data_IF_666537042108
#
_entry.id   IF_666537042108
#
_cell.length_a   1.000
_cell.length_b   1.000
_cell.length_c   1.000
_cell.angle_alpha   90.00
_cell.angle_beta   90.00
_cell.angle_gamma   90.00
#
_symmetry.space_group_name_H-M   'P 1'
#
loop_
_entity.id
_entity.type
_entity.pdbx_description
1 polymer ?
#
# COMPACT_ATOMS: atom_id res chain seq x y z
N UNK A 1 2.10 9.14 -2.04
CA UNK A 1 1.71 10.16 -0.87
C UNK A 1 2.55 9.47 0.49
N UNK A 2 2.05 8.52 1.19
CA UNK A 2 2.65 8.08 2.41
C UNK A 2 4.05 7.45 2.13
N UNK A 3 4.17 7.38 0.93
CA UNK A 3 5.52 6.88 1.20
C UNK A 3 6.71 8.44 0.72
N UNK A 4 6.21 9.29 0.37
CA UNK A 4 7.21 10.34 -0.12
C UNK A 4 7.39 11.22 1.09
N UNK A 5 6.35 11.56 1.83
CA UNK A 5 6.28 11.78 3.63
C UNK A 5 6.83 11.34 4.30
N UNK A 6 7.30 9.46 4.02
CA UNK A 6 8.77 9.29 4.94
C UNK A 6 9.99 9.60 4.05
N UNK A 7 9.94 9.46 2.95
CA UNK A 7 11.47 10.17 2.36
C UNK A 7 11.46 11.37 2.59
N UNK A 8 10.65 12.42 2.91
CA UNK A 8 10.98 13.76 3.03
C UNK A 8 11.27 13.65 4.38
N UNK A 9 10.17 13.24 5.33
CA UNK A 9 10.60 13.34 6.85
C UNK A 9 12.06 12.37 7.32
N UNK A 10 12.78 11.53 6.83
CA UNK A 10 13.63 11.01 7.39
C UNK A 10 14.68 11.20 6.63
N UNK A 11 15.11 11.44 5.09
CA UNK A 11 16.10 12.28 4.57
C UNK A 11 16.47 14.01 4.79
N UNK A 12 17.14 14.02 5.21
CA UNK A 12 17.62 15.29 6.16
C UNK A 12 17.65 16.74 4.43
N UNK A 13 18.16 16.00 3.76
CA UNK A 13 18.44 16.71 2.48
C UNK A 13 17.05 16.86 1.37
N UNK A 14 16.77 15.83 1.36
CA UNK A 14 15.43 15.94 0.73
C UNK A 14 13.92 16.48 1.08
N UNK A 15 14.02 17.82 0.23
CA UNK A 15 12.61 18.79 0.37
C UNK A 15 11.54 17.80 -0.46
N UNK A 16 10.16 18.52 -0.66
CA UNK A 16 8.97 18.15 -0.99
C UNK A 16 9.39 18.33 -2.46
N UNK A 17 9.69 19.51 -2.70
CA UNK A 17 9.41 20.68 -4.06
C UNK A 17 11.01 19.44 -5.23
N UNK A 18 11.79 18.89 -4.66
CA UNK A 18 12.44 18.00 -4.81
C UNK A 18 12.50 16.71 -5.41
N UNK A 19 11.37 16.09 -4.82
CA UNK A 19 10.37 14.52 -4.64
C UNK A 19 10.13 14.50 -6.61
N UNK A 20 9.86 15.09 -6.95
CA UNK A 20 9.51 14.88 -8.70
C UNK A 20 11.00 14.71 -9.24
N UNK A 21 11.93 15.48 -9.40
CA UNK A 21 13.03 15.11 -9.68
C UNK A 21 13.86 14.13 -8.83
N UNK A 22 13.91 13.49 -7.95
CA UNK A 22 14.64 12.73 -7.98
C UNK A 22 13.98 11.00 -7.76
N UNK A 23 12.94 11.14 -8.00
CA UNK A 23 11.91 9.57 -8.00
C UNK A 23 11.16 9.81 -9.14
N UNK A 24 10.73 8.83 -9.44
CA UNK A 24 9.69 8.53 -10.44
C UNK A 24 8.85 7.43 -10.35
N UNK A 25 7.49 7.41 -9.66
CA UNK A 25 6.52 6.11 -10.04
C UNK A 25 6.09 5.87 -11.16
N UNK A 26 6.52 4.11 -11.00
CA UNK A 26 5.69 4.30 -12.61
C UNK A 26 5.48 2.47 -12.68
N UNK A 27 4.39 2.09 -12.96
CA UNK A 27 4.24 0.58 -13.88
C UNK A 27 5.33 -0.11 -15.15
N UNK A 28 5.20 -0.76 -15.40
CA UNK A 28 5.78 -1.19 -16.50
C UNK A 28 6.19 -0.38 -17.58
N UNK A 29 4.75 0.16 -18.07
CA UNK A 29 4.94 1.36 -19.08
C UNK A 29 5.50 2.82 -18.55
N UNK A 30 6.49 3.09 -19.26
CA UNK A 30 6.67 4.53 -18.94
C UNK A 30 5.51 5.80 -18.98
N UNK A 31 4.37 5.49 -19.53
CA UNK A 31 3.07 6.14 -19.54
C UNK A 31 2.09 5.71 -18.30
N UNK A 32 2.69 4.80 -17.39
CA UNK A 32 1.70 4.17 -16.64
C UNK A 32 2.40 4.16 -15.16
N UNK A 33 1.53 4.58 -13.84
CA UNK A 33 1.93 5.12 -13.14
C UNK A 33 1.63 3.48 -11.68
N UNK A 34 1.15 2.55 -12.08
CA UNK A 34 1.47 1.51 -11.77
C UNK A 34 0.78 -0.21 -12.23
N UNK A 35 1.24 -0.75 -11.95
CA UNK A 35 0.81 -2.09 -12.23
C UNK A 35 -0.26 -2.90 -11.91
N UNK A 36 -1.82 -2.91 -12.40
CA UNK A 36 -2.67 -3.92 -11.39
C UNK A 36 -2.49 -4.98 -11.59
N UNK A 37 -3.00 -5.10 -10.26
CA UNK A 37 -3.12 -6.64 -9.83
C UNK A 37 -3.71 -7.73 -10.62
N UNK A 38 -5.10 -7.25 -11.46
CA UNK A 38 -5.56 -7.98 -12.35
C UNK A 38 -4.95 -8.03 -13.57
N UNK A 39 -3.88 -7.49 -14.57
CA UNK A 39 -3.25 -7.15 -15.19
C UNK A 39 -2.25 -8.06 -15.38
N UNK A 40 -1.34 -8.37 -13.86
CA UNK A 40 -0.19 -9.40 -13.41
C UNK A 40 -0.33 -10.63 -14.19
N UNK A 41 -1.49 -10.95 -14.44
CA UNK A 41 -1.86 -12.65 -14.99
C UNK A 41 -1.22 -12.69 -16.63
N UNK A 42 -1.97 -11.10 -17.46
CA UNK A 42 -2.18 -11.65 -18.95
C UNK A 42 -0.84 -11.05 -19.24
N UNK A 43 -0.19 -9.80 -18.42
CA UNK A 43 1.19 -9.10 -19.03
C UNK A 43 2.39 -10.44 -18.50
N UNK A 44 2.24 -11.40 -17.66
CA UNK A 44 3.13 -12.07 -17.26
C UNK A 44 3.15 -13.12 -18.61
N UNK A 45 1.47 -13.40 -19.30
CA UNK A 45 1.58 -14.04 -20.54
C UNK A 45 2.64 -13.91 -21.35
N UNK A 46 2.25 -12.52 -21.97
CA UNK A 46 2.65 -11.68 -23.11
C UNK A 46 4.10 -11.68 -22.84
N UNK A 47 5.12 -11.70 -21.50
CA UNK A 47 6.60 -11.55 -21.40
C UNK A 47 6.87 -12.64 -21.49
N UNK A 48 6.12 -14.03 -21.97
CA UNK A 48 6.80 -15.41 -21.88
C UNK A 48 6.77 -16.13 -20.94
N UNK A 49 6.28 -15.33 -19.63
CA UNK A 49 6.70 -16.10 -18.15
C UNK A 49 5.59 -17.29 -17.64
N UNK A 50 4.67 -17.45 -18.39
CA UNK A 50 3.63 -18.53 -18.67
C UNK A 50 3.91 -19.90 -17.84
N UNK A 51 4.88 -20.37 -18.31
CA UNK A 51 5.47 -21.73 -17.84
C UNK A 51 6.35 -21.28 -17.16
N UNK A 52 7.29 -20.84 -16.48
CA UNK A 52 8.13 -20.50 -15.50
C UNK A 52 7.85 -20.02 -13.93
N UNK A 53 6.65 -20.37 -13.71
CA UNK A 53 5.93 -19.56 -12.26
C UNK A 53 5.35 -20.96 -11.61
N UNK A 54 5.84 -21.36 -11.21
CA UNK A 54 5.49 -22.32 -9.69
C UNK A 54 4.73 -21.82 -8.30
N UNK A 55 3.49 -22.45 -8.33
CA UNK A 55 3.12 -22.18 -7.15
C UNK A 55 3.82 -22.78 -5.82
N UNK A 56 4.96 -22.87 -5.70
CA UNK A 56 5.66 -23.22 -4.69
C UNK A 56 6.91 -22.12 -4.25
N UNK A 57 7.22 -22.39 -2.83
CA UNK A 57 8.02 -21.43 -2.28
C UNK A 57 9.16 -21.65 -1.28
N UNK A 58 9.84 -22.29 -1.52
CA UNK A 58 11.02 -22.89 -0.49
C UNK A 58 10.54 -24.43 -0.42
N UNK A 59 9.84 -24.50 -1.21
CA UNK A 59 9.17 -26.04 -0.69
C UNK A 59 7.79 -26.31 -0.35
N UNK A 60 7.25 -25.01 -0.41
CA UNK A 60 5.94 -24.70 0.65
C UNK A 60 4.93 -24.59 -0.33
N UNK A 61 3.56 -24.95 -0.78
CA UNK A 61 2.62 -23.73 -1.34
C UNK A 61 2.31 -22.03 -1.38
N UNK A 62 2.24 -22.07 -2.01
CA UNK A 62 1.97 -20.15 -2.20
C UNK A 62 1.11 -19.88 -1.15
N UNK A 63 0.60 -19.17 -0.54
CA UNK A 63 -0.22 -17.91 0.25
C UNK A 63 -0.71 -17.49 -0.98
N UNK A 64 -1.59 -16.67 -0.44
CA UNK A 64 -2.68 -15.91 -1.62
C UNK A 64 -2.15 -14.78 -2.05
N UNK A 65 -2.25 -15.16 -3.27
CA UNK A 65 -1.26 -13.56 -4.24
C UNK A 65 0.05 -13.82 -4.34
N UNK A 66 1.12 -14.95 -3.15
CA UNK A 66 2.37 -15.29 -3.63
C UNK A 66 2.62 -15.28 -5.20
N UNK A 67 1.95 -16.21 -6.07
CA UNK A 67 2.45 -16.80 -7.87
C UNK A 67 2.06 -15.06 -8.35
N UNK A 68 0.76 -13.96 -8.03
CA UNK A 68 0.39 -13.01 -8.69
C UNK A 68 1.35 -11.87 -7.88
N UNK A 69 1.82 -12.26 -6.92
CA UNK A 69 3.26 -11.04 -6.26
C UNK A 69 4.65 -11.15 -6.96
N UNK A 70 4.62 -13.03 -7.30
CA UNK A 70 6.02 -13.54 -8.26
C UNK A 70 6.21 -13.05 -9.56
N UNK A 71 4.97 -12.93 -10.06
CA UNK A 71 4.83 -12.70 -11.46
C UNK A 71 5.29 -11.58 -11.77
N UNK A 72 4.64 -10.30 -10.86
CA UNK A 72 4.77 -9.31 -10.80
C UNK A 72 6.37 -8.36 -10.87
N UNK A 73 7.09 -8.95 -9.71
CA UNK A 73 8.33 -8.89 -9.16
C UNK A 73 9.64 -9.51 -10.82
N UNK A 74 8.83 -10.65 -11.35
CA UNK A 74 9.81 -11.00 -12.41
C UNK A 74 9.25 -10.03 -13.72
N UNK A 75 8.05 -9.40 -13.75
CA UNK A 75 7.74 -8.48 -15.02
C UNK A 75 8.72 -7.06 -14.81
N UNK A 76 8.76 -6.94 -13.56
CA UNK A 76 10.18 -5.54 -12.93
C UNK A 76 11.39 -5.88 -13.57
N UNK A 77 11.81 -7.13 -12.90
CA UNK A 77 13.04 -7.19 -13.19
C UNK A 77 13.51 -7.80 -14.38
N UNK A 78 12.46 -7.89 -15.50
CA UNK A 78 12.65 -8.02 -17.08
C UNK A 78 12.99 -7.18 -17.66
N UNK A 79 12.34 -5.73 -17.38
CA UNK A 79 13.06 -4.23 -17.60
C UNK A 79 14.44 -4.14 -18.00
N UNK A 80 14.27 -3.58 -19.07
CA UNK A 80 15.48 -3.09 -19.71
C UNK A 80 16.42 -2.11 -18.68
N UNK A 81 15.25 -0.92 -17.89
CA UNK A 81 15.92 -0.33 -16.96
C UNK A 81 14.95 -0.65 -15.38
N UNK A 82 15.65 -1.57 -14.89
CA UNK A 82 14.93 -2.02 -13.64
C UNK A 82 15.04 -0.80 -12.47
N UNK A 83 14.15 -0.91 -11.78
CA UNK A 83 13.65 -0.02 -10.72
C UNK A 83 14.47 -0.33 -9.95
N UNK A 84 15.01 0.55 -8.88
CA UNK A 84 15.94 0.89 -7.64
C UNK A 84 14.77 0.25 -6.39
N UNK A 85 13.43 0.15 -6.75
CA UNK A 85 12.51 -0.25 -5.99
C UNK A 85 10.87 -0.69 -6.39
N UNK A 86 10.63 -2.05 -5.58
CA UNK A 86 9.33 -2.56 -5.91
C UNK A 86 8.17 -2.24 -5.14
N UNK A 87 7.17 -1.13 -5.10
CA UNK A 87 6.00 -1.32 -3.68
C UNK A 87 4.92 -2.43 -4.32
N UNK A 88 4.52 -3.36 -3.93
CA UNK A 88 3.42 -4.45 -3.73
C UNK A 88 2.79 -4.04 -2.63
N UNK A 89 1.43 -3.33 -2.83
CA UNK A 89 0.58 -2.65 -2.11
C UNK A 89 -0.41 -3.30 -2.63
N UNK A 90 -1.68 -3.90 -1.39
CA UNK A 90 -2.98 -4.90 -1.49
C UNK A 90 -3.91 -4.65 -0.45
N UNK A 91 -4.68 -4.88 -1.00
CA UNK A 91 -5.69 -4.84 0.11
C UNK A 91 -5.80 -6.63 1.07
N UNK A 92 -6.24 -6.73 2.18
CA UNK A 92 -6.05 -8.20 2.32
C UNK A 92 -7.72 -8.69 2.38
N UNK A 93 -8.86 -8.04 2.14
CA UNK A 93 -10.25 -8.30 1.69
C UNK A 93 -10.51 -8.99 2.95
N UNK A 94 -10.92 -10.49 1.98
CA UNK A 94 -11.30 -11.70 2.61
C UNK A 94 -9.98 -12.56 3.14
N UNK A 95 -8.91 -12.31 3.00
CA UNK A 95 -7.67 -13.09 2.80
C UNK A 95 -6.46 -12.52 4.30
N UNK A 96 -6.55 -12.81 5.32
CA UNK A 96 -5.89 -11.98 6.22
C UNK A 96 -4.40 -13.14 6.05
N UNK A 97 -4.02 -13.94 5.05
CA UNK A 97 -2.79 -14.27 5.10
C UNK A 97 -1.97 -13.93 3.83
N UNK A 98 -2.32 -12.96 3.19
CA UNK A 98 -1.99 -12.03 1.95
C UNK A 98 -1.13 -11.76 2.16
N UNK A 99 -0.18 -11.04 3.10
CA UNK A 99 0.90 -10.61 3.37
C UNK A 99 1.97 -11.84 3.61
N UNK A 100 1.73 -13.00 3.98
CA UNK A 100 2.53 -14.27 4.09
C UNK A 100 2.65 -14.31 2.31
N UNK A 101 1.85 -14.06 1.41
CA UNK A 101 2.22 -14.64 0.38
C UNK A 101 3.26 -13.21 -0.25
N UNK A 102 2.89 -11.89 -0.05
CA UNK A 102 3.86 -11.48 -0.76
C UNK A 102 5.36 -11.26 -0.21
N UNK A 103 5.34 -11.66 1.16
CA UNK A 103 6.79 -11.42 1.61
C UNK A 103 7.22 -13.14 1.21
N UNK A 104 6.58 -14.23 0.82
CA UNK A 104 7.05 -15.72 0.11
C UNK A 104 7.43 -15.20 -1.25
N UNK A 105 6.79 -14.51 -1.87
CA UNK A 105 7.60 -13.68 -3.37
C UNK A 105 8.39 -12.76 -3.21
N UNK A 106 8.84 -12.08 -2.06
CA UNK A 106 9.95 -10.99 -2.01
C UNK A 106 11.02 -12.15 -1.74
N UNK A 107 10.95 -13.32 -0.39
CA UNK A 107 11.90 -13.92 -0.30
C UNK A 107 12.31 -14.80 -1.46
N UNK A 108 11.84 -15.35 -2.03
CA UNK A 108 11.79 -16.28 -3.60
C UNK A 108 12.88 -16.27 -4.08
N UNK A 109 13.16 -14.93 -4.55
CA UNK A 109 14.87 -14.59 -4.98
C UNK A 109 15.45 -13.69 -4.50
N UNK A 110 16.41 -13.11 -5.46
CA UNK A 110 17.16 -12.31 -5.08
C UNK A 110 17.34 -11.19 -6.15
N UNK A 111 16.50 -10.32 -5.78
CA UNK A 111 15.66 -9.59 -6.74
C UNK A 111 17.06 -8.50 -7.04
N UNK A 112 16.69 -7.73 -7.72
CA UNK A 112 17.90 -6.69 -8.59
C UNK A 112 17.32 -5.57 -7.84
N UNK A 113 16.42 -5.29 -7.26
CA UNK A 113 15.79 -4.17 -6.60
C UNK A 113 15.33 -4.21 -5.23
N UNK A 114 14.90 -3.34 -4.56
CA UNK A 114 14.23 -3.61 -3.04
C UNK A 114 12.58 -3.38 -3.39
N UNK A 115 12.32 -4.43 -2.47
CA UNK A 115 10.44 -5.02 -2.41
C UNK A 115 9.93 -4.61 -0.59
N UNK A 116 9.10 -3.39 -0.84
CA UNK A 116 8.44 -3.27 -0.26
C UNK A 116 7.20 -3.48 0.01
N UNK A 117 6.55 -3.64 0.93
CA UNK A 117 5.31 -4.70 1.30
C UNK A 117 4.55 -3.34 2.17
N UNK A 118 3.28 -3.28 1.29
CA UNK A 118 2.32 -2.23 1.94
C UNK A 118 1.11 -3.64 1.86
N UNK A 119 0.33 -3.36 2.99
CA UNK A 119 -1.13 -4.11 2.92
C UNK A 119 -1.67 -3.96 3.82
N UNK A 120 -2.84 -3.43 3.30
CA UNK A 120 -4.01 -2.50 3.89
C UNK A 120 -4.76 -3.76 4.58
N UNK A 121 -5.84 -3.61 6.00
CA UNK A 121 -6.28 -4.35 6.88
C UNK A 121 -7.57 -3.92 6.84
N UNK A 122 -8.77 -4.20 6.68
CA UNK A 122 -9.27 -5.29 5.48
C UNK A 122 -8.88 -4.52 4.61
N UNK A 123 -9.12 -2.76 4.33
CA UNK A 123 -8.93 -2.49 3.05
C UNK A 123 -8.45 -1.07 3.08
N UNK A 124 -7.85 -0.17 1.91
CA UNK A 124 -6.84 0.63 1.96
C UNK A 124 -7.79 1.99 2.93
N UNK A 125 -9.63 1.95 2.58
CA UNK A 125 -9.95 2.99 3.16
C UNK A 125 -9.86 3.00 4.67
N UNK A 126 -9.57 2.15 5.70
CA UNK A 126 -8.99 1.99 6.38
C UNK A 126 -7.99 2.76 7.06
N UNK A 127 -6.84 2.87 5.94
CA UNK A 127 -5.43 3.56 6.11
C UNK A 127 -6.25 5.33 5.65
N UNK A 128 -7.11 5.71 5.28
CA UNK A 128 -7.59 6.57 4.97
C UNK A 128 -8.35 7.25 6.21
N UNK A 129 -9.30 6.28 6.47
CA UNK A 129 -10.27 6.68 8.16
C UNK A 129 -9.06 6.90 9.14
N UNK A 130 -7.83 6.02 9.70
CA UNK A 130 -7.09 6.39 10.50
C UNK A 130 -6.07 7.73 10.63
N UNK A 131 -6.59 8.60 9.19
CA UNK A 131 -5.80 9.80 9.07
C UNK A 131 -7.38 10.76 8.73
N UNK A 132 -8.17 10.42 9.23
CA UNK A 132 -9.53 11.10 8.91
C UNK A 132 -9.52 12.22 10.73
N UNK A 133 -10.19 13.22 10.62
CA UNK A 133 -9.93 14.67 11.45
C UNK A 133 -11.26 15.63 10.74
N UNK A 134 -12.55 15.35 11.78
CA UNK A 134 -13.68 15.38 11.11
C UNK A 134 -13.26 17.64 11.19
N UNK A 135 -13.90 17.84 9.68
CA UNK A 135 -14.04 19.73 10.22
C UNK A 135 -15.10 19.92 9.82
N UNK A 136 -15.43 20.94 9.97
CA UNK A 136 -16.43 21.69 9.98
C UNK A 136 -17.67 21.63 9.11
N UNK A 137 -18.87 20.81 9.65
CA UNK A 137 -19.98 20.20 9.14
C UNK A 137 -19.38 18.66 8.74
N UNK A 138 -18.26 17.89 9.33
CA UNK A 138 -17.89 16.50 9.31
C UNK A 138 -18.38 16.18 10.61
N UNK A 139 -18.32 16.53 11.59
CA UNK A 139 -18.91 16.24 13.16
C UNK A 139 -20.00 15.56 13.20
N UNK A 140 -21.02 15.98 12.85
CA UNK A 140 -22.87 15.38 12.72
C UNK A 140 -21.98 13.70 11.84
N UNK A 141 -22.12 13.76 10.43
CA UNK A 141 -21.62 12.67 10.02
C UNK A 141 -20.73 11.49 10.85
N UNK A 142 -19.46 12.07 11.60
CA UNK A 142 -18.94 11.18 12.79
C UNK A 142 -19.78 10.38 13.31
N UNK A 143 -20.22 11.49 14.18
CA UNK A 143 -21.39 10.84 15.15
C UNK A 143 -22.12 10.25 14.55
N UNK A 144 -22.88 10.12 13.54
CA UNK A 144 -23.55 9.00 13.25
C UNK A 144 -23.41 7.98 12.56
N UNK A 145 -22.01 7.89 11.92
CA UNK A 145 -21.17 7.07 11.81
C UNK A 145 -21.03 5.88 12.99
N UNK A 146 -20.67 6.62 13.99
CA UNK A 146 -20.26 6.11 15.37
C UNK A 146 -21.15 5.28 16.02
N UNK A 147 -22.78 6.17 15.79
CA UNK A 147 -24.43 5.54 16.60
C UNK A 147 -24.33 4.25 16.13
N UNK A 148 -24.05 4.19 14.45
CA UNK A 148 -24.50 3.08 13.45
C UNK A 148 -23.35 2.03 14.24
N UNK A 149 -22.46 1.93 14.02
CA UNK A 149 -21.00 0.93 14.04
C UNK A 149 -20.78 0.65 15.21
N UNK A 150 -21.62 1.73 16.48
CA UNK A 150 -21.26 1.13 17.48
C UNK A 150 -19.77 1.38 18.19
N UNK A 151 -18.63 1.90 17.93
CA UNK A 151 -17.82 1.95 17.61
C UNK A 151 -16.80 3.26 17.07
N UNK A 152 -15.62 3.58 17.60
CA UNK A 152 -15.15 5.16 16.80
C UNK A 152 -14.42 4.66 15.21
N UNK A 153 -14.87 5.19 13.95
CA UNK A 153 -14.52 4.07 12.85
C UNK A 153 -13.25 4.67 12.57
N UNK A 154 -12.20 5.69 13.47
CA UNK A 154 -11.11 6.12 13.18
C UNK A 154 -10.16 5.59 13.81
N UNK A 155 -10.57 5.60 14.86
CA UNK A 155 -9.60 5.18 16.22
C UNK A 155 -9.83 3.03 16.47
N UNK A 156 -10.83 2.94 15.68
CA UNK A 156 -11.03 1.36 15.67
C UNK A 156 -11.43 0.79 14.07
N UNK A 157 -10.81 1.44 13.82
CA UNK A 157 -10.89 1.25 11.74
C UNK A 157 -10.53 -0.08 11.65
N UNK A 158 -10.27 -1.29 12.17
CA UNK A 158 -9.60 -2.36 12.32
C UNK A 158 -10.80 -3.34 12.35
N UNK A 159 -12.03 -3.40 13.00
CA UNK A 159 -12.85 -3.69 13.22
C UNK A 159 -14.10 -3.26 11.53
N UNK A 160 -13.72 -2.72 11.14
CA UNK A 160 -14.67 -2.56 9.83
C UNK A 160 -14.12 -3.59 8.69
N UNK A 161 -15.03 -4.36 8.06
CA UNK A 161 -15.06 -5.28 6.98
C UNK A 161 -14.83 -4.48 5.92
N UNK A 162 -14.78 -6.03 4.72
CA UNK A 162 -14.26 -5.89 3.33
C UNK A 162 -15.19 -6.91 2.85
N UNK A 163 -16.04 -7.88 3.88
CA UNK A 163 -16.60 -9.13 3.26
C UNK A 163 -17.81 -8.77 2.86
N UNK A 164 -18.90 -8.16 2.60
CA UNK A 164 -20.16 -7.60 2.05
C UNK A 164 -20.14 -6.17 1.52
N UNK A 165 -20.10 -6.13 0.42
CA UNK A 165 -20.34 -4.60 -0.01
C UNK A 165 -22.15 -3.80 0.66
N UNK A 166 -21.65 -3.14 1.16
CA UNK A 166 -22.84 -2.16 1.55
C UNK A 166 -23.45 -2.64 3.32
N UNK A 167 -22.48 -4.07 3.74
CA UNK A 167 -22.61 -4.20 5.18
C UNK A 167 -23.00 -3.21 6.24
N UNK A 168 -23.08 -3.30 7.64
CA UNK A 168 -23.40 -2.25 8.08
C UNK A 168 -22.01 -1.54 8.82
N UNK A 169 -20.84 -2.54 8.82
CA UNK A 169 -19.51 -2.39 8.88
C UNK A 169 -18.64 -2.36 8.00
N UNK A 170 -19.22 -2.20 6.50
CA UNK A 170 -18.33 -1.78 5.27
C UNK A 170 -17.33 -0.98 5.27
N UNK A 171 -15.76 -0.80 5.51
CA UNK A 171 -15.07 -0.01 4.76
C UNK A 171 -15.37 1.28 3.92
N UNK A 172 -15.63 0.87 2.67
CA UNK A 172 -15.82 1.75 1.70
C UNK A 172 -17.00 2.25 2.01
N UNK A 173 -18.41 1.85 2.78
CA UNK A 173 -19.39 2.50 2.98
C UNK A 173 -18.83 3.44 4.03
N UNK A 174 -18.53 3.46 5.23
CA UNK A 174 -18.17 4.32 6.25
C UNK A 174 -16.97 5.36 5.74
N UNK A 175 -16.25 5.39 5.27
CA UNK A 175 -15.78 5.93 4.24
C UNK A 175 -16.49 7.04 3.63
N UNK A 176 -17.29 6.78 2.35
CA UNK A 176 -17.91 7.36 1.94
C UNK A 176 -19.26 7.96 2.57
N UNK A 177 -20.11 7.69 3.79
CA UNK A 177 -20.78 8.13 4.85
C UNK A 177 -19.75 9.71 5.64
N UNK A 178 -18.57 9.72 5.64
CA UNK A 178 -17.75 10.64 5.94
C UNK A 178 -17.09 11.96 5.13
N UNK A 179 -16.78 10.76 4.13
CA UNK A 179 -15.98 12.05 2.86
C UNK A 179 -17.24 12.09 1.99
N UNK A 180 -17.53 12.94 1.02
CA UNK A 180 -18.60 13.35 0.03
C UNK A 180 -17.74 13.10 -1.10
N UNK A 181 -18.71 12.71 -1.79
CA UNK A 181 -17.51 11.60 -2.87
C UNK A 181 -17.47 12.82 -3.95
N UNK A 182 -15.93 12.71 -4.12
CA UNK A 182 -15.09 13.55 -4.94
C UNK A 182 -14.53 12.81 -6.04
N UNK A 183 -14.67 13.14 -7.71
CA UNK A 183 -13.54 12.38 -8.26
C UNK A 183 -12.33 12.24 -8.39
N UNK A 184 -11.76 13.56 -7.27
CA UNK A 184 -10.41 14.21 -7.13
C UNK A 184 -9.62 13.08 -6.29
N UNK A 185 -11.16 13.14 -5.14
CA UNK A 185 -10.38 12.06 -4.13
C UNK A 185 -9.43 12.80 -3.16
N UNK A 186 -9.94 14.36 -3.45
CA UNK A 186 -8.49 15.18 -2.50
C UNK A 186 -8.73 15.26 -1.20
N UNK A 187 -10.48 14.86 -0.76
CA UNK A 187 -10.17 14.62 0.76
C UNK A 187 -9.82 13.26 1.41
N UNK A 188 -9.81 12.31 0.97
CA UNK A 188 -9.06 10.83 0.90
C UNK A 188 -7.43 11.61 0.94
N UNK A 189 -6.95 12.07 0.10
CA UNK A 189 -5.54 12.56 0.17
C UNK A 189 -5.14 13.17 1.41
N UNK A 190 -6.18 14.22 1.67
CA UNK A 190 -5.75 15.13 2.84
C UNK A 190 -5.71 14.50 4.03
N UNK A 191 -6.73 13.57 4.64
CA UNK A 191 -6.69 12.66 5.76
C UNK A 191 -5.05 12.21 5.54
N UNK A 192 -4.53 12.10 4.17
CA UNK A 192 -3.24 11.03 4.75
C UNK A 192 -2.38 11.98 4.49
N UNK A 193 -2.43 13.65 4.31
CA UNK A 193 -1.46 14.29 4.32
C UNK A 193 -1.13 15.37 5.06
N UNK A 194 -2.28 15.72 5.66
CA UNK A 194 -2.71 16.92 6.57
C UNK A 194 -2.22 15.90 8.10
N UNK A 195 -2.61 14.29 8.17
CA UNK A 195 -2.48 14.29 9.58
C UNK A 195 -0.75 14.13 9.86
N UNK A 196 -0.30 14.23 10.73
CA UNK A 196 0.88 13.97 11.37
C UNK A 196 1.43 12.34 10.95
N UNK A 197 2.63 12.11 10.71
CA UNK A 197 2.97 10.53 10.29
C UNK A 197 3.16 10.04 11.46
N UNK A 198 3.40 10.20 12.71
CA UNK A 198 3.22 10.06 14.32
C UNK A 198 1.72 9.59 14.63
N UNK A 199 0.77 10.05 14.47
CA UNK A 199 -0.52 10.03 14.13
C UNK A 199 -0.93 9.07 13.43
N UNK A 200 -0.40 8.80 12.40
CA UNK A 200 -0.74 7.96 11.59
C UNK A 200 -0.32 6.23 12.20
N UNK A 201 0.80 6.47 12.57
CA UNK A 201 1.59 5.25 12.93
C UNK A 201 0.56 5.01 14.34
N UNK A 202 0.28 5.81 14.92
CA UNK A 202 -0.35 5.07 16.32
C UNK A 202 -1.50 4.84 15.72
N UNK A 203 -2.19 5.23 15.07
CA UNK A 203 -3.72 4.72 14.92
C UNK A 203 -3.70 3.81 13.50
N UNK A 204 -2.55 3.54 12.82
CA UNK A 204 -2.48 2.67 11.89
C UNK A 204 -2.17 1.45 12.11
N UNK A 205 -1.91 1.43 13.24
CA UNK A 205 -0.74 -0.06 13.63
C UNK A 205 -2.08 -1.48 13.28
N UNK A 206 -3.11 -1.14 13.45
CA UNK A 206 -4.36 -2.51 13.69
C UNK A 206 -4.66 -2.45 12.66
N UNK A 207 -4.36 -1.56 11.12
CA UNK A 207 -5.09 -1.52 10.12
C UNK A 207 -3.79 -1.99 9.22
N UNK A 208 -2.63 -2.32 9.04
CA UNK A 208 -1.25 -2.51 8.66
C UNK A 208 -0.52 -0.93 7.80
N UNK A 209 -1.21 -0.12 8.18
CA UNK A 209 -0.50 1.37 8.12
C UNK A 209 1.11 1.57 8.55
N UNK A 210 1.19 1.42 10.01
CA UNK A 210 2.39 1.32 10.35
C UNK A 210 3.56 0.79 10.01
N UNK A 211 3.17 -0.85 9.53
CA UNK A 211 3.71 -1.71 9.29
C UNK A 211 4.20 -1.48 7.54
N UNK A 212 3.67 -0.53 6.86
CA UNK A 212 3.69 -0.25 5.43
C UNK A 212 4.58 1.12 5.57
N UNK A 213 4.78 2.12 6.46
CA UNK A 213 5.61 2.84 6.68
C UNK A 213 6.54 2.46 7.62
N UNK A 214 6.95 1.69 8.22
CA UNK A 214 8.07 1.12 8.57
C UNK A 214 9.01 0.05 7.59
N UNK A 215 7.94 -0.62 6.29
CA UNK A 215 8.90 -1.04 5.44
C UNK A 215 9.32 0.20 4.38
N UNK A 216 8.39 1.19 4.61
CA UNK A 216 9.44 2.42 3.50
C UNK A 216 10.48 2.95 4.42
N UNK A 217 10.18 3.08 5.52
CA UNK A 217 11.54 3.97 6.35
C UNK A 217 12.54 2.61 6.49
N UNK A 218 12.56 1.39 6.42
CA UNK A 218 13.80 0.11 6.77
C UNK A 218 14.58 0.45 5.15
N UNK A 219 13.96 0.11 4.08
CA UNK A 219 13.99 -0.84 2.81
C UNK A 219 14.25 0.61 1.98
N UNK A 220 13.47 1.54 1.45
CA UNK A 220 13.08 2.46 0.56
C UNK A 220 13.59 3.78 1.21
N UNK A 221 14.24 4.31 2.22
CA UNK A 221 14.77 5.38 2.55
C UNK A 221 16.41 4.79 2.30
N UNK A 222 16.99 3.87 2.31
CA UNK A 222 18.24 2.98 2.44
C UNK A 222 18.34 3.52 1.13
N UNK A 223 17.35 2.67 0.03
CA UNK A 223 17.79 2.74 -1.56
C UNK A 223 17.26 4.69 -1.96
N UNK A 224 17.19 5.32 -1.30
CA UNK A 224 16.51 6.83 -1.94
C UNK A 224 17.96 7.68 -1.17
N UNK A 225 18.34 7.37 -0.16
CA UNK A 225 19.43 8.01 0.17
C UNK A 225 21.19 7.54 -0.33
N UNK A 226 21.02 6.28 -0.49
CA UNK A 226 22.05 5.46 -1.19
C UNK A 226 23.14 4.86 -0.27
N UNK A 227 22.45 4.73 1.39
CA UNK A 227 22.53 3.67 1.57
C UNK A 227 23.48 2.24 1.83
N UNK A 228 22.25 2.00 1.29
CA UNK A 228 22.36 0.48 0.40
C UNK A 228 23.55 0.49 -1.00
N UNK A 229 23.69 1.50 -1.36
CA UNK A 229 24.79 1.03 -2.10
C UNK A 229 26.38 1.02 -1.72
N UNK A 230 26.37 1.40 -0.52
CA UNK A 230 27.79 2.00 0.14
C UNK A 230 28.26 0.07 0.56
N UNK A 231 27.74 -0.88 0.59
CA UNK A 231 27.87 -2.37 0.78
C UNK A 231 28.21 -3.49 0.43
N UNK A 232 28.49 -3.10 -1.12
CA UNK A 232 29.06 -3.93 -1.86
C UNK A 232 30.85 -4.31 -2.62
#
# INVERSE_FOLDING_TARGET
>A
LLADRVLVQEIDWLETEMLDMQRQWRGLEPTTSFLRWDDVGDEAVRAGFKHAVFGHFAGEPGAPDALSARKALLLFAALDRQPDAVLLVRDTDKHSVRRKGLEQARADNAWPFEVIIGVAEPKRECWVLVGFDAREGEEEALEKLERRLSFHPVRDAHRLTASEHGAKNDAKRALKELIREDPTRERERECLRDTPLETLRQRGERVGLTQFLSEVSDRLVPVMDGSLRGGK
#
